data_IF_841784065058
#
_entry.id   IF_841784065058
#
_cell.length_a   1.000
_cell.length_b   1.000
_cell.length_c   1.000
_cell.angle_alpha   90.00
_cell.angle_beta   90.00
_cell.angle_gamma   90.00
#
_symmetry.space_group_name_H-M   'P 1'
#
loop_
_entity.id
_entity.type
_entity.pdbx_description
1 polymer ?
#
# COMPACT_ATOMS: atom_id res chain seq x y z
N UNK A 1 3.16 -16.03 -21.51
CA UNK A 1 3.10 -15.57 -20.40
C UNK A 1 3.60 -15.83 -18.77
N UNK A 2 4.51 -14.86 -18.67
CA UNK A 2 5.22 -15.11 -17.33
C UNK A 2 4.97 -13.94 -16.66
N UNK A 3 3.83 -14.54 -15.14
CA UNK A 3 3.28 -13.93 -14.33
C UNK A 3 4.37 -13.34 -13.67
N UNK A 4 4.87 -12.10 -14.02
CA UNK A 4 6.10 -11.24 -13.10
C UNK A 4 6.08 -12.08 -11.74
N UNK A 5 7.31 -12.68 -11.01
CA UNK A 5 7.35 -12.80 -9.43
C UNK A 5 6.81 -11.25 -8.86
N UNK A 6 5.99 -11.83 -7.92
CA UNK A 6 6.12 -10.40 -6.61
C UNK A 6 6.76 -9.85 -6.18
N UNK A 7 7.20 -8.82 -5.77
CA UNK A 7 8.29 -7.89 -5.26
C UNK A 7 8.14 -7.95 -4.12
N UNK A 8 9.61 -8.13 -3.57
CA UNK A 8 9.25 -8.95 -2.22
C UNK A 8 9.85 -8.15 -1.18
N UNK A 9 9.02 -7.71 -0.16
CA UNK A 9 9.56 -6.40 0.75
C UNK A 9 9.57 -7.09 1.83
N UNK A 10 11.06 -7.04 2.35
CA UNK A 10 11.42 -7.27 3.70
C UNK A 10 11.06 -6.17 4.99
N UNK A 11 10.42 -6.42 5.67
CA UNK A 11 10.17 -5.28 6.39
C UNK A 11 11.15 -4.97 7.56
N UNK A 12 12.12 -6.12 7.76
CA UNK A 12 13.18 -6.36 8.58
C UNK A 12 14.20 -5.59 8.16
N UNK A 13 14.90 -5.41 6.87
CA UNK A 13 15.59 -5.33 5.60
C UNK A 13 15.46 -3.21 6.40
N UNK A 14 16.82 -3.02 6.09
CA UNK A 14 17.39 -1.75 6.39
C UNK A 14 17.43 -1.19 4.62
N UNK A 15 16.79 -1.33 3.92
CA UNK A 15 16.66 -0.86 2.70
C UNK A 15 14.69 -0.69 2.21
N UNK A 16 14.03 -1.40 3.11
CA UNK A 16 12.58 -1.63 3.22
C UNK A 16 12.19 -0.46 2.19
N UNK A 17 12.72 0.44 2.74
CA UNK A 17 11.84 1.88 1.94
C UNK A 17 12.64 2.58 0.94
N UNK A 18 13.96 1.67 0.65
CA UNK A 18 14.20 1.88 -0.69
C UNK A 18 13.04 1.46 -1.70
N UNK A 19 13.17 -0.33 -1.40
CA UNK A 19 12.04 -1.12 -2.17
C UNK A 19 10.90 -0.49 -2.09
N UNK A 20 10.12 -0.10 -1.45
CA UNK A 20 9.06 0.26 -0.95
C UNK A 20 8.69 1.87 -2.23
N UNK A 21 9.83 2.45 -2.10
CA UNK A 21 9.77 4.01 -2.82
C UNK A 21 9.57 3.81 -4.44
N UNK A 22 10.91 2.59 -4.65
CA UNK A 22 10.68 1.93 -6.16
C UNK A 22 9.33 1.72 -6.60
N UNK A 23 8.40 0.74 -5.46
CA UNK A 23 7.71 0.38 -5.82
C UNK A 23 6.03 1.67 -6.25
N UNK A 24 6.21 2.44 -5.11
CA UNK A 24 5.36 3.90 -5.22
C UNK A 24 5.82 4.23 -6.74
N UNK A 25 6.79 4.22 -6.98
CA UNK A 25 7.41 5.49 -8.43
C UNK A 25 6.81 4.60 -9.32
N UNK A 26 7.24 3.24 -9.33
CA UNK A 26 6.87 2.62 -10.89
C UNK A 26 5.18 2.27 -11.10
N UNK A 27 4.34 1.97 -9.75
CA UNK A 27 3.01 1.98 -9.77
C UNK A 27 2.51 3.27 -10.80
N UNK A 28 3.26 4.76 -9.90
CA UNK A 28 2.96 5.88 -10.45
C UNK A 28 3.24 6.18 -12.01
N UNK A 29 4.59 6.15 -12.55
CA UNK A 29 4.71 5.87 -13.84
C UNK A 29 3.94 5.22 -14.79
N UNK A 30 3.57 3.46 -14.25
CA UNK A 30 2.66 3.34 -15.05
C UNK A 30 1.34 3.77 -15.33
N UNK A 31 0.65 4.34 -14.02
CA UNK A 31 -0.71 4.66 -14.64
C UNK A 31 -0.48 6.16 -15.41
N UNK A 32 0.82 7.18 -15.30
CA UNK A 32 0.38 8.52 -16.20
C UNK A 32 0.84 8.20 -17.36
N UNK A 33 1.58 7.04 -17.42
CA UNK A 33 2.46 6.61 -19.10
C UNK A 33 1.29 6.31 -19.81
N UNK A 34 0.54 5.01 -19.20
CA UNK A 34 -0.52 4.35 -19.93
C UNK A 34 -2.04 5.05 -19.63
N UNK A 35 -2.01 6.35 -18.88
CA UNK A 35 -3.36 6.77 -18.81
C UNK A 35 -4.37 5.83 -18.13
N UNK A 36 -3.79 5.06 -17.24
CA UNK A 36 -5.22 4.16 -16.38
C UNK A 36 -5.17 4.27 -15.31
N UNK A 37 -6.18 3.61 -14.01
CA UNK A 37 -6.00 3.15 -12.54
C UNK A 37 -5.02 2.61 -12.60
N UNK A 38 -4.00 2.61 -11.56
CA UNK A 38 -2.91 1.25 -10.94
C UNK A 38 -3.44 0.91 -9.22
N UNK A 39 -3.52 -0.42 -8.89
CA UNK A 39 -3.62 -0.94 -7.84
C UNK A 39 -2.26 -1.75 -7.24
N UNK A 40 -1.42 -0.93 -6.15
CA UNK A 40 -0.88 -1.89 -5.62
C UNK A 40 -0.86 -2.61 -4.35
N UNK A 41 -0.93 -3.95 -4.12
CA UNK A 41 -1.36 -4.81 -2.61
C UNK A 41 -0.40 -5.15 -1.98
N UNK A 42 0.29 -4.99 -0.61
CA UNK A 42 0.77 -5.40 0.14
C UNK A 42 0.10 -6.63 0.66
N UNK A 43 0.58 -7.91 0.48
CA UNK A 43 0.41 -9.17 0.97
C UNK A 43 -0.08 -8.72 2.61
N UNK A 44 -0.74 -9.41 3.56
CA UNK A 44 -0.77 -9.15 4.93
C UNK A 44 -0.66 -10.85 5.66
N UNK A 45 -0.23 -10.95 6.88
CA UNK A 45 -0.42 -12.08 7.33
C UNK A 45 -1.85 -12.29 7.88
N UNK A 46 -2.41 -13.57 7.95
CA UNK A 46 -3.67 -14.06 8.38
C UNK A 46 -3.70 -13.22 9.44
N UNK A 47 -5.35 -12.37 9.78
CA UNK A 47 -5.78 -11.58 11.04
C UNK A 47 -5.18 -10.05 10.73
N UNK A 48 -4.38 -9.72 9.86
CA UNK A 48 -3.35 -8.57 10.08
C UNK A 48 -4.47 -7.39 8.94
N UNK A 49 -4.11 -6.07 8.96
CA UNK A 49 -4.91 -5.43 8.16
C UNK A 49 -4.30 -5.36 6.58
N UNK A 50 -4.92 -5.64 5.47
CA UNK A 50 -4.43 -5.11 4.10
C UNK A 50 -3.97 -3.70 3.75
N UNK A 51 -2.54 -3.40 3.05
CA UNK A 51 -2.50 -2.00 2.83
C UNK A 51 -2.93 -2.39 1.36
N UNK A 52 -3.10 -0.95 0.59
CA UNK A 52 -3.40 -1.24 -0.34
C UNK A 52 -3.01 0.38 -1.47
N UNK A 53 -2.03 0.43 -2.20
CA UNK A 53 -2.03 1.93 -2.85
C UNK A 53 -2.72 2.00 -3.98
N UNK A 54 -3.48 2.74 -4.46
CA UNK A 54 -4.17 2.97 -5.72
C UNK A 54 -3.46 4.69 -6.39
N UNK A 55 -3.51 4.38 -7.49
CA UNK A 55 -2.89 5.44 -8.26
C UNK A 55 -3.82 5.83 -9.24
N UNK A 56 -4.45 7.31 -9.67
CA UNK A 56 -5.26 7.66 -10.73
C UNK A 56 -3.96 7.90 -11.76
N UNK A 57 -4.77 7.96 -13.69
CA UNK A 57 -3.72 8.43 -14.28
C UNK A 57 -3.50 9.94 -14.31
N UNK A 58 -3.47 10.53 -13.19
CA UNK A 58 -3.19 11.88 -12.82
C UNK A 58 -2.36 11.98 -12.10
N UNK A 59 -1.86 10.85 -11.62
CA UNK A 59 -1.21 10.68 -10.45
C UNK A 59 -1.10 10.78 -9.05
N UNK A 60 -2.69 11.10 -8.58
CA UNK A 60 -2.80 10.67 -7.65
C UNK A 60 -2.51 9.74 -6.51
N UNK A 61 -2.16 9.50 -5.48
CA UNK A 61 -2.38 8.13 -5.06
C UNK A 61 -2.83 8.78 -3.60
N UNK A 62 -3.45 6.89 -3.42
CA UNK A 62 -4.64 7.28 -2.13
C UNK A 62 -4.21 5.40 -1.72
N UNK A 63 -3.33 5.82 -0.36
CA UNK A 63 -2.82 4.35 0.48
C UNK A 63 -4.03 4.07 1.69
N UNK A 64 -4.44 3.47 1.34
CA UNK A 64 -5.18 2.45 1.91
C UNK A 64 -5.22 1.47 3.40
N UNK A 65 -6.04 1.34 4.16
CA UNK A 65 -5.85 -0.01 5.07
C UNK A 65 -7.37 -0.21 5.32
N UNK A 66 -6.94 -1.96 4.85
CA UNK A 66 -8.51 -2.48 5.18
C UNK A 66 -8.19 -3.54 5.79
N UNK A 67 -9.47 -3.49 6.58
CA UNK A 67 -9.90 -3.98 7.82
C UNK A 67 -10.40 -5.58 7.89
N UNK A 68 -10.62 -5.72 6.86
CA UNK A 68 -11.72 -7.02 6.42
C UNK A 68 -11.57 -8.71 7.25
N UNK A 69 -10.33 -8.73 7.46
CA UNK A 69 -9.70 -10.07 8.74
C UNK A 69 -9.47 -9.90 9.46
N UNK A 70 -10.00 -8.66 9.91
CA UNK A 70 -9.50 -8.28 11.64
C UNK A 70 -10.76 -8.86 12.63
N UNK A 71 -10.09 -9.06 13.55
CA UNK A 71 -11.29 -9.25 14.66
C UNK A 71 -11.76 -7.60 15.23
N UNK A 72 -12.81 -7.58 15.94
CA UNK A 72 -12.98 -6.24 16.24
C UNK A 72 -12.62 -5.64 17.14
N UNK A 73 -11.88 -6.11 18.06
CA UNK A 73 -10.30 -5.63 19.16
C UNK A 73 -9.74 -5.31 18.13
N UNK A 74 -9.03 -5.41 17.29
CA UNK A 74 -7.86 -5.46 16.55
C UNK A 74 -8.09 -4.46 15.45
N UNK A 75 -9.26 -4.60 14.74
CA UNK A 75 -9.99 -3.42 13.61
C UNK A 75 -10.09 -1.82 14.51
N UNK A 76 -10.46 -1.91 16.07
CA UNK A 76 -10.85 -0.77 16.67
C UNK A 76 -9.34 0.14 17.02
N UNK A 77 -8.28 -1.27 17.18
CA UNK A 77 -6.65 -0.61 17.75
C UNK A 77 -6.23 0.04 16.39
N UNK A 78 -6.44 -0.60 15.49
CA UNK A 78 -5.54 -0.07 13.82
C UNK A 78 -6.63 1.12 13.52
N UNK A 79 -7.88 1.02 13.56
CA UNK A 79 -8.35 2.42 13.49
C UNK A 79 -7.96 3.45 14.60
N UNK A 80 -8.27 3.90 15.59
CA UNK A 80 -7.44 4.66 16.59
C UNK A 80 -6.13 5.05 16.13
N UNK A 81 -5.27 4.09 15.82
CA UNK A 81 -4.25 4.71 15.41
C UNK A 81 -3.66 5.12 14.10
N UNK A 82 -4.83 5.13 13.39
CA UNK A 82 -4.75 6.19 11.69
C UNK A 82 -5.75 6.95 11.82
N UNK A 83 -6.69 7.41 12.59
CA UNK A 83 -7.34 8.16 13.40
C UNK A 83 -6.00 9.33 13.78
N UNK A 84 -4.96 9.22 14.77
CA UNK A 84 -4.23 10.12 15.26
C UNK A 84 -2.95 9.86 14.35
N UNK A 85 -2.81 9.36 12.70
CA UNK A 85 -2.10 9.99 12.20
C UNK A 85 -2.51 10.86 11.19
N UNK A 86 -4.40 11.29 11.53
CA UNK A 86 -4.90 11.98 10.70
C UNK A 86 -5.25 11.15 9.14
N UNK A 87 -5.27 9.88 9.01
CA UNK A 87 -6.43 9.09 8.52
C UNK A 87 -7.33 9.14 8.34
N UNK A 88 -8.15 9.23 6.89
CA UNK A 88 -9.89 9.84 7.07
C UNK A 88 -9.96 8.08 7.54
N UNK A 89 -11.19 7.59 8.23
CA UNK A 89 -11.95 6.66 8.31
C UNK A 89 -12.53 6.15 6.75
N UNK A 90 -12.86 5.23 6.47
CA UNK A 90 -14.03 4.98 5.26
C UNK A 90 -15.69 5.00 6.04
N UNK A 91 -16.51 5.37 5.09
CA UNK A 91 -17.93 5.27 5.80
C UNK A 91 -18.52 4.42 6.54
N UNK A 92 -18.21 3.33 6.09
CA UNK A 92 -18.44 1.88 6.65
C UNK A 92 -17.66 1.38 7.51
N UNK A 93 -16.47 2.12 7.78
CA UNK A 93 -15.55 1.99 8.64
C UNK A 93 -14.90 0.21 8.77
N UNK A 94 -14.80 -0.10 7.41
CA UNK A 94 -14.06 -1.34 6.78
C UNK A 94 -12.71 -1.03 6.41
N UNK A 95 -12.43 0.44 6.97
CA UNK A 95 -11.15 0.92 6.77
C UNK A 95 -10.55 2.23 6.97
N UNK A 96 -9.60 2.24 5.90
CA UNK A 96 -9.08 4.13 5.95
C UNK A 96 -8.17 4.48 5.07
N UNK A 97 -7.85 5.69 4.84
CA UNK A 97 -7.03 6.20 3.44
C UNK A 97 -6.57 7.37 4.17
N UNK A 98 -5.14 7.77 3.54
CA UNK A 98 -5.15 9.28 2.91
C UNK A 98 -4.49 9.06 1.72
N UNK A 99 -4.51 10.98 1.52
CA UNK A 99 -4.39 10.70 0.11
C UNK A 99 -3.21 11.61 -0.21
N UNK A 100 -2.56 11.38 -1.45
CA UNK A 100 -1.48 12.19 -1.74
C UNK A 100 -1.66 13.31 -3.32
N UNK A 101 -1.42 14.24 -2.91
CA UNK A 101 -1.30 15.19 -4.34
C UNK A 101 -0.30 14.47 -5.62
N UNK A 102 -0.63 14.82 -6.65
CA UNK A 102 0.90 14.69 -7.75
C UNK A 102 1.82 15.23 -7.55
N UNK A 103 2.31 14.93 -7.37
CA UNK A 103 4.39 15.24 -7.30
C UNK A 103 4.28 15.15 -5.57
N UNK A 104 3.82 14.59 -4.78
CA UNK A 104 4.33 14.09 -3.40
C UNK A 104 5.32 13.19 -3.88
N UNK A 105 6.57 13.21 -3.29
CA UNK A 105 7.54 12.53 -3.31
C UNK A 105 7.23 10.58 -2.97
N UNK A 106 7.95 9.85 -3.74
CA UNK A 106 7.89 8.41 -3.44
C UNK A 106 7.70 8.04 -2.08
N UNK A 107 9.26 8.84 -1.90
CA UNK A 107 9.54 8.11 -0.19
C UNK A 107 8.52 8.66 0.82
N UNK A 108 8.31 9.51 0.59
CA UNK A 108 7.11 10.14 1.87
C UNK A 108 5.74 9.00 2.02
N UNK A 109 5.05 8.32 0.48
CA UNK A 109 4.28 7.58 0.74
C UNK A 109 4.90 6.49 1.09
N UNK A 110 6.24 5.76 0.78
CA UNK A 110 6.51 4.65 1.48
C UNK A 110 7.08 4.84 2.80
N UNK A 111 7.11 5.67 3.69
CA UNK A 111 7.18 6.11 4.90
C UNK A 111 6.25 5.95 5.83
N UNK A 112 5.12 5.98 5.02
CA UNK A 112 3.62 6.16 5.37
C UNK A 112 2.84 4.89 5.48
N UNK A 113 3.52 4.01 4.29
CA UNK A 113 2.99 2.58 3.63
C UNK A 113 3.80 1.96 4.88
N UNK A 114 5.10 1.80 4.92
CA UNK A 114 5.74 0.69 6.27
C UNK A 114 5.73 1.36 7.70
N UNK A 115 4.98 2.20 7.68
CA UNK A 115 4.71 2.98 9.52
C UNK A 115 2.99 2.05 9.35
N UNK A 116 2.23 1.71 8.43
CA UNK A 116 1.21 1.79 8.37
C UNK A 116 1.38 -0.07 8.23
N UNK A 117 2.33 -0.63 7.80
CA UNK A 117 2.51 -2.44 7.56
C UNK A 117 2.41 -2.74 9.02
N UNK A 118 3.41 -1.96 9.70
CA UNK A 118 3.45 -2.50 11.18
C UNK A 118 2.66 -1.95 12.22
N UNK A 119 1.82 -1.83 11.65
CA UNK A 119 0.62 -0.69 12.97
C UNK A 119 0.57 -1.59 13.79
N UNK A 120 -0.38 -1.07 15.44
CA UNK A 120 -0.77 -2.15 16.15
C UNK A 120 -0.39 -3.69 16.21
N UNK A 121 1.33 -3.31 16.17
CA UNK A 121 2.23 -4.78 16.42
C UNK A 121 2.12 -6.06 15.75
N UNK A 122 1.57 -5.62 13.99
CA UNK A 122 1.77 -6.20 12.97
C UNK A 122 3.06 -7.19 12.97
N UNK A 123 3.18 -8.25 12.47
CA UNK A 123 4.71 -8.79 12.74
C UNK A 123 5.47 -8.06 11.66
N UNK A 124 6.65 -7.85 11.89
CA UNK A 124 8.03 -7.57 10.72
C UNK A 124 8.48 -9.00 9.92
N UNK A 125 7.69 -9.48 9.05
CA UNK A 125 7.88 -10.67 8.18
C UNK A 125 7.91 -10.10 6.86
N UNK A 126 8.57 -10.65 5.84
CA UNK A 126 8.29 -10.51 4.47
C UNK A 126 7.14 -10.30 4.15
N UNK A 127 6.84 -9.36 3.29
CA UNK A 127 5.78 -9.40 2.35
C UNK A 127 5.70 -9.59 1.10
N UNK A 128 4.93 -9.72 0.47
CA UNK A 128 5.13 -9.62 -1.68
C UNK A 128 3.87 -8.53 -1.97
N UNK A 129 4.21 -7.85 -3.04
CA UNK A 129 3.70 -6.38 -3.30
C UNK A 129 3.46 -6.59 -5.04
N UNK A 130 2.11 -6.83 -5.29
CA UNK A 130 2.12 -6.67 -6.90
C UNK A 130 0.76 -6.27 -6.83
N UNK A 131 0.67 -5.61 -8.90
CA UNK A 131 0.20 -4.45 -8.92
C UNK A 131 -0.29 -4.92 -10.07
N UNK A 132 -1.33 -4.25 -10.25
CA UNK A 132 -2.33 -4.30 -11.25
C UNK A 132 -2.97 -2.91 -11.91
N UNK A 133 -3.52 -3.01 -13.26
CA UNK A 133 -3.81 -1.85 -14.13
C UNK A 133 -5.42 -2.29 -13.82
N UNK A 134 -5.96 -0.97 -13.98
CA UNK A 134 -7.39 -1.47 -14.47
C UNK A 134 -7.87 -2.18 -15.13
N UNK A 135 -6.93 -2.61 -16.20
CA UNK A 135 -7.60 -3.46 -17.35
C UNK A 135 -7.04 -5.09 -16.76
N UNK A 136 -6.51 -5.07 -15.40
CA UNK A 136 -5.84 -6.63 -14.72
C UNK A 136 -4.73 -6.84 -15.36
N UNK A 137 -4.11 -6.19 -16.15
CA UNK A 137 -2.25 -6.36 -16.67
C UNK A 137 -1.79 -6.20 -15.26
N UNK A 138 -0.66 -6.87 -15.19
CA UNK A 138 0.79 -7.03 -13.96
C UNK A 138 1.32 -5.17 -14.59
N UNK A 139 1.03 -5.09 -13.29
CA UNK A 139 2.62 -3.74 -13.97
C UNK A 139 3.85 -4.36 -12.88
N UNK A 140 5.11 -4.31 -13.57
CA UNK A 140 5.86 -5.26 -13.45
C UNK A 140 6.96 -4.05 -12.44
N UNK A 141 7.22 -4.73 -11.26
CA UNK A 141 7.89 -4.36 -10.01
C UNK A 141 9.35 -4.58 -9.85
N UNK A 142 10.43 -3.96 -9.63
CA UNK A 142 11.63 -4.26 -9.14
C UNK A 142 12.03 -3.58 -8.34
N UNK A 143 13.13 -3.94 -7.83
CA UNK A 143 13.95 -2.54 -7.01
C UNK A 143 14.94 -2.30 -7.94
#
# INVERSE_FOLDING_TARGET
MSADAPLSLDLSDFDAVGVASSAVAQVRAHAIENECSTAATVSAPQGWHRVVLNCSATGHLNLRVRFVDLTTARSNNVSKALVERGWQLDEDRDGASVRYLPGTEAITVAFDMLGVLALAGAPNDVRSVTAVDSEGRAVDLHT
#
